data_IF_856959998709
#
_entry.id   IF_856959998709
#
_cell.length_a   1.000
_cell.length_b   1.000
_cell.length_c   1.000
_cell.angle_alpha   90.00
_cell.angle_beta   90.00
_cell.angle_gamma   90.00
#
_symmetry.space_group_name_H-M   'P 1'
#
loop_
_entity.id
_entity.type
_entity.pdbx_description
1 polymer ?
#
# COMPACT_ATOMS: atom_id res chain seq x y z
N UNK A 1 57.05 -17.77 -11.11
CA UNK A 1 56.34 -17.78 -12.47
C UNK A 1 54.87 -18.85 -12.05
N UNK A 2 53.81 -18.24 -11.45
CA UNK A 2 52.61 -19.03 -11.72
C UNK A 2 51.41 -17.74 -11.03
N UNK A 3 51.11 -16.74 -11.90
CA UNK A 3 50.41 -16.06 -12.02
C UNK A 3 49.24 -15.52 -12.91
N UNK A 4 49.66 -16.11 -13.97
CA UNK A 4 48.79 -16.19 -15.15
C UNK A 4 47.82 -17.29 -15.96
N UNK A 5 47.65 -17.87 -15.04
CA UNK A 5 46.61 -19.66 -15.38
C UNK A 5 45.27 -19.57 -14.42
N UNK A 6 45.63 -18.81 -12.96
CA UNK A 6 44.03 -18.93 -12.11
C UNK A 6 43.38 -17.78 -12.63
N UNK A 7 43.58 -16.43 -13.01
CA UNK A 7 42.91 -15.38 -13.35
C UNK A 7 41.83 -16.27 -14.65
N UNK A 8 42.60 -16.51 -15.55
CA UNK A 8 42.04 -16.99 -17.38
C UNK A 8 41.15 -17.75 -16.70
N UNK A 9 41.14 -18.85 -15.55
CA UNK A 9 40.29 -19.94 -15.59
C UNK A 9 38.98 -19.14 -14.59
N UNK A 10 39.23 -17.97 -14.14
CA UNK A 10 38.30 -17.47 -12.73
C UNK A 10 37.35 -16.67 -14.13
N UNK A 11 37.67 -16.05 -14.97
CA UNK A 11 36.88 -14.92 -15.63
C UNK A 11 36.37 -16.07 -16.64
N UNK A 12 36.48 -16.94 -17.23
CA UNK A 12 35.31 -17.52 -18.24
C UNK A 12 34.14 -18.07 -17.14
N UNK A 13 34.26 -19.09 -16.09
CA UNK A 13 33.45 -18.91 -14.87
C UNK A 13 32.10 -17.90 -15.18
N UNK A 14 32.77 -16.48 -14.43
CA UNK A 14 31.82 -15.71 -14.05
C UNK A 14 31.35 -15.13 -15.56
N UNK A 15 31.93 -15.14 -16.85
CA UNK A 15 31.45 -14.97 -17.87
C UNK A 15 30.18 -15.60 -18.29
N UNK A 16 30.27 -17.16 -18.37
CA UNK A 16 29.63 -18.25 -18.84
C UNK A 16 28.41 -18.84 -17.45
N UNK A 17 28.52 -18.06 -16.58
CA UNK A 17 26.97 -17.42 -15.67
C UNK A 17 25.95 -16.53 -15.69
N UNK A 18 26.57 -15.79 -16.96
CA UNK A 18 25.78 -14.31 -17.28
C UNK A 18 24.97 -14.70 -18.59
N UNK A 19 25.19 -16.07 -19.07
CA UNK A 19 25.19 -16.20 -20.14
C UNK A 19 24.02 -17.32 -20.23
N UNK A 20 23.45 -18.08 -19.26
CA UNK A 20 22.25 -19.30 -19.22
C UNK A 20 21.47 -18.63 -18.38
N UNK A 21 20.30 -17.63 -18.33
CA UNK A 21 18.88 -17.62 -18.47
C UNK A 21 18.57 -16.44 -19.19
N UNK A 22 17.55 -16.99 -20.45
CA UNK A 22 16.27 -16.07 -20.77
C UNK A 22 16.59 -15.26 -21.62
N UNK A 23 16.80 -15.28 -22.99
CA UNK A 23 15.84 -14.59 -24.03
C UNK A 23 14.78 -15.88 -24.66
N UNK A 24 14.13 -15.46 -24.31
CA UNK A 24 12.51 -16.12 -25.33
C UNK A 24 11.26 -15.61 -24.65
N UNK A 25 10.67 -13.99 -25.04
CA UNK A 25 9.47 -14.25 -24.43
C UNK A 25 8.72 -12.57 -24.75
N UNK A 26 9.33 -12.23 -26.52
CA UNK A 26 8.29 -11.39 -26.89
C UNK A 26 6.93 -11.67 -26.89
N UNK A 27 6.00 -10.94 -26.27
CA UNK A 27 4.73 -10.81 -26.13
C UNK A 27 4.12 -9.65 -25.54
N UNK A 28 3.86 -9.03 -26.72
CA UNK A 28 2.99 -7.77 -26.72
C UNK A 28 3.34 -6.70 -25.59
N UNK A 29 3.50 -5.51 -25.83
CA UNK A 29 3.45 -4.53 -24.92
C UNK A 29 1.47 -4.53 -25.12
N UNK A 30 0.78 -4.60 -24.30
CA UNK A 30 -0.45 -4.36 -23.92
C UNK A 30 -1.01 -5.41 -23.12
N UNK A 31 -0.31 -5.33 -21.48
CA UNK A 31 -0.84 -5.98 -20.15
C UNK A 31 -1.81 -4.23 -20.03
N UNK A 32 -2.95 -4.68 -20.11
CA UNK A 32 -3.91 -4.08 -18.96
C UNK A 32 -4.03 -5.26 -17.45
N UNK A 33 -3.49 -4.02 -16.63
CA UNK A 33 -3.02 -4.95 -15.69
C UNK A 33 -4.30 -5.46 -14.60
N UNK A 34 -4.07 -6.88 -14.79
CA UNK A 34 -5.09 -7.65 -14.08
C UNK A 34 -5.04 -7.45 -12.78
N UNK A 35 -5.23 -6.50 -12.12
CA UNK A 35 -4.76 -6.14 -10.91
C UNK A 35 -6.28 -7.24 -9.95
N UNK A 36 -5.42 -8.31 -9.22
CA UNK A 36 -6.73 -8.84 -8.99
C UNK A 36 -6.01 -9.55 -7.25
N UNK A 37 -6.24 -7.96 -6.49
CA UNK A 37 -6.76 -8.10 -5.29
C UNK A 37 -8.00 -8.20 -5.29
N UNK A 38 -8.68 -9.70 -4.48
CA UNK A 38 -9.85 -9.45 -3.57
C UNK A 38 -9.73 -9.08 -2.82
N UNK A 39 -10.79 -7.80 -2.37
CA UNK A 39 -10.88 -7.22 -1.60
C UNK A 39 -12.03 -7.89 -1.07
N UNK A 40 -11.84 -9.10 -0.78
CA UNK A 40 -13.16 -9.94 -0.27
C UNK A 40 -13.75 -10.19 0.86
N UNK A 41 -13.09 -9.78 1.83
CA UNK A 41 -13.57 -9.91 3.15
C UNK A 41 -15.05 -8.86 3.60
N UNK A 42 -15.12 -8.03 2.85
CA UNK A 42 -16.27 -7.19 3.27
C UNK A 42 -17.80 -7.21 1.92
N UNK A 43 -17.35 -7.65 1.07
CA UNK A 43 -18.31 -8.09 -0.54
C UNK A 43 -19.50 -7.97 -0.30
N UNK A 44 -20.30 -8.85 0.75
CA UNK A 44 -21.08 -9.75 0.65
C UNK A 44 -22.17 -8.43 0.54
N UNK A 45 -21.89 -7.20 1.19
CA UNK A 45 -22.99 -6.07 1.11
C UNK A 45 -22.75 -5.65 -0.45
N UNK A 46 -22.31 -4.78 -0.87
CA UNK A 46 -21.65 -4.79 -2.17
C UNK A 46 -21.41 -5.19 -3.80
N UNK A 47 -21.17 -6.82 -3.48
CA UNK A 47 -21.01 -7.84 -4.31
C UNK A 47 -22.22 -7.43 -5.49
N UNK A 48 -23.33 -7.56 -4.69
CA UNK A 48 -24.83 -7.91 -5.44
C UNK A 48 -25.31 -6.42 -5.89
N UNK A 49 -24.72 -5.53 -5.25
CA UNK A 49 -25.57 -4.14 -5.50
C UNK A 49 -24.62 -3.90 -6.94
N UNK A 50 -26.14 -2.87 -7.97
CA UNK A 50 -25.51 -2.54 -8.74
C UNK A 50 -24.80 -1.28 -8.89
N UNK A 51 -24.22 -0.71 -10.30
CA UNK A 51 -23.20 0.37 -10.53
C UNK A 51 -23.90 1.39 -9.57
N UNK A 52 -25.65 1.58 -9.85
CA UNK A 52 -26.36 2.85 -9.47
C UNK A 52 -26.38 2.85 -8.35
N UNK A 53 -26.52 1.61 -7.41
CA UNK A 53 -27.24 1.63 -6.12
C UNK A 53 -25.45 1.64 -5.44
N UNK A 54 -24.24 1.59 -5.78
CA UNK A 54 -23.41 2.10 -5.24
C UNK A 54 -23.17 3.49 -5.21
N UNK A 55 -23.56 3.75 -6.97
CA UNK A 55 -23.26 5.85 -6.16
C UNK A 55 -24.20 6.45 -5.55
N UNK A 56 -25.72 5.67 -5.42
CA UNK A 56 -26.14 6.39 -4.49
C UNK A 56 -25.64 6.36 -3.22
N UNK A 57 -25.69 4.99 -2.58
CA UNK A 57 -24.60 4.56 -1.21
C UNK A 57 -23.80 5.48 -0.92
N UNK A 58 -22.55 5.51 -1.84
CA UNK A 58 -21.19 6.42 -1.84
C UNK A 58 -22.17 8.13 -1.61
N UNK A 59 -22.61 8.61 -2.75
CA UNK A 59 -23.22 10.44 -2.54
C UNK A 59 -23.64 10.35 -1.10
N UNK A 60 -24.83 9.49 -0.78
CA UNK A 60 -25.86 9.37 0.53
C UNK A 60 -24.80 9.47 2.14
N UNK A 61 -23.32 8.28 2.17
CA UNK A 61 -22.38 8.92 2.83
C UNK A 61 -22.00 10.11 2.57
N UNK A 62 -21.73 10.78 1.85
CA UNK A 62 -20.85 11.79 1.68
C UNK A 62 -22.11 13.07 2.25
N UNK A 63 -23.26 12.50 1.87
CA UNK A 63 -24.46 13.86 1.65
C UNK A 63 -24.51 14.11 3.58
N UNK A 64 -24.20 12.67 4.39
CA UNK A 64 -24.17 12.51 5.40
C UNK A 64 -23.72 13.56 6.21
N UNK A 65 -22.21 13.48 5.83
CA UNK A 65 -21.24 13.78 6.61
C UNK A 65 -21.30 15.83 6.40
N UNK A 66 -22.08 16.44 5.45
CA UNK A 66 -22.66 17.36 5.35
C UNK A 66 -24.23 18.05 5.98
N UNK A 67 -24.62 17.08 6.64
CA UNK A 67 -25.82 17.24 7.33
C UNK A 67 -25.87 18.56 7.84
N UNK A 68 -26.45 19.74 8.43
CA UNK A 68 -26.72 20.71 9.14
C UNK A 68 -25.48 21.88 8.80
N UNK A 69 -24.46 21.46 7.43
CA UNK A 69 -23.89 22.22 7.33
C UNK A 69 -24.38 23.46 6.18
N UNK A 70 -23.96 24.50 6.19
CA UNK A 70 -24.22 25.53 5.02
C UNK A 70 -24.09 24.71 3.64
N UNK A 71 -25.15 25.02 2.49
CA UNK A 71 -25.74 24.38 1.27
C UNK A 71 -24.54 24.75 0.37
N UNK A 72 -24.02 25.79 0.77
CA UNK A 72 -22.89 26.63 -0.21
C UNK A 72 -21.56 26.01 -0.16
N UNK A 73 -21.26 25.79 0.91
CA UNK A 73 -19.92 25.63 1.74
C UNK A 73 -19.64 23.55 1.55
N UNK A 74 -21.02 22.88 2.05
CA UNK A 74 -21.44 21.27 1.46
C UNK A 74 -21.01 21.26 0.03
N UNK A 75 -21.39 22.06 -0.99
CA UNK A 75 -21.53 22.19 -1.93
C UNK A 75 -19.47 22.29 -2.95
N UNK A 76 -19.03 22.88 -2.22
CA UNK A 76 -17.98 23.39 -2.20
C UNK A 76 -16.82 22.33 -2.11
N UNK A 77 -17.01 21.85 -0.90
CA UNK A 77 -16.45 20.60 0.06
C UNK A 77 -17.01 19.22 -0.52
N UNK A 78 -18.60 18.95 -1.87
CA UNK A 78 -18.56 17.77 -2.28
C UNK A 78 -17.73 17.73 -3.96
N UNK A 79 -17.43 19.23 -4.27
CA UNK A 79 -16.92 19.26 -5.52
C UNK A 79 -15.21 19.11 -5.53
N UNK A 80 -14.69 19.15 -4.12
CA UNK A 80 -13.12 19.17 -3.83
C UNK A 80 -13.54 17.65 -3.93
N UNK A 81 -14.15 16.71 -2.93
CA UNK A 81 -14.13 14.93 -2.82
C UNK A 81 -13.87 14.75 -3.97
N UNK A 82 -14.77 15.11 -5.12
CA UNK A 82 -15.03 14.47 -6.24
C UNK A 82 -14.32 14.90 -7.73
N UNK A 83 -13.20 15.87 -6.81
CA UNK A 83 -12.20 16.30 -8.09
C UNK A 83 -11.15 14.92 -8.47
N UNK A 84 -10.23 15.51 -9.89
CA UNK A 84 -9.68 14.21 -10.18
C UNK A 84 -8.15 14.73 -10.01
N UNK A 85 -7.27 15.25 -9.14
CA UNK A 85 -6.16 15.30 -7.77
C UNK A 85 -6.32 14.24 -7.23
N UNK A 86 -5.37 13.78 -7.02
CA UNK A 86 -4.60 12.32 -6.56
C UNK A 86 -4.52 12.34 -5.07
N UNK A 87 -5.21 13.55 -4.40
CA UNK A 87 -5.78 13.54 -3.04
C UNK A 87 -7.25 14.14 -2.70
N UNK A 88 -7.98 14.10 -3.92
CA UNK A 88 -9.17 13.90 -3.53
C UNK A 88 -9.76 12.32 -4.14
N UNK A 89 -10.76 12.26 -3.53
CA UNK A 89 -11.05 10.82 -3.72
C UNK A 89 -11.41 9.87 -5.01
N UNK A 90 -11.95 10.75 -5.39
CA UNK A 90 -12.27 9.96 -6.97
C UNK A 90 -11.08 10.36 -7.39
N UNK A 91 -10.55 11.14 -7.48
CA UNK A 91 -8.81 11.22 -8.49
C UNK A 91 -7.89 10.00 -7.62
N UNK A 92 -7.93 9.90 -6.50
CA UNK A 92 -7.32 9.01 -6.34
C UNK A 92 -7.43 7.64 -6.60
N UNK A 93 -8.59 7.36 -6.27
CA UNK A 93 -9.27 6.04 -6.71
C UNK A 93 -8.69 6.05 -8.51
N UNK A 94 -9.06 6.78 -9.07
CA UNK A 94 -9.19 6.17 -10.87
C UNK A 94 -7.76 6.46 -11.05
N UNK A 95 -7.22 7.07 -10.62
CA UNK A 95 -5.71 7.56 -11.33
C UNK A 95 -4.83 5.87 -10.73
N UNK A 96 -5.02 5.56 -9.45
CA UNK A 96 -4.09 4.87 -8.28
C UNK A 96 -4.93 3.46 -9.36
N UNK A 97 -5.89 3.49 -9.40
CA UNK A 97 -6.36 1.81 -9.12
C UNK A 97 -7.23 1.88 -10.95
N UNK A 98 -6.83 2.84 -12.05
CA UNK A 98 -7.08 2.48 -13.19
C UNK A 98 -7.98 1.68 -13.96
N UNK A 99 -7.41 0.78 -13.48
CA UNK A 99 -7.65 -0.82 -14.54
C UNK A 99 -8.19 -1.57 -13.80
N UNK A 100 -8.97 -1.02 -12.49
CA UNK A 100 -10.21 -1.59 -11.87
C UNK A 100 -11.50 -1.55 -12.55
N UNK A 101 -12.59 -2.29 -12.28
CA UNK A 101 -14.07 -1.97 -12.94
C UNK A 101 -14.32 -0.83 -12.28
N UNK A 102 -15.16 -0.21 -12.74
CA UNK A 102 -16.10 1.14 -12.42
C UNK A 102 -16.61 0.41 -10.89
N UNK A 103 -17.42 -0.55 -10.23
CA UNK A 103 -17.98 -1.06 -9.59
C UNK A 103 -16.96 -1.47 -8.51
N UNK A 104 -15.49 -1.68 -8.81
CA UNK A 104 -14.59 -2.20 -7.22
C UNK A 104 -14.11 -0.35 -7.35
N UNK A 105 -13.88 0.27 -7.92
CA UNK A 105 -13.51 2.09 -8.10
C UNK A 105 -14.41 2.32 -6.89
N UNK A 106 -15.93 2.27 -7.19
CA UNK A 106 -16.94 2.65 -6.49
C UNK A 106 -17.29 1.92 -4.87
N UNK A 107 -16.32 0.77 -4.94
CA UNK A 107 -16.78 0.14 -3.77
C UNK A 107 -15.00 0.54 -3.22
N UNK A 108 -13.97 0.79 -3.22
CA UNK A 108 -12.73 0.67 -3.06
C UNK A 108 -13.28 2.72 -2.25
N UNK A 109 -13.80 3.60 -2.86
CA UNK A 109 -14.16 5.05 -2.67
C UNK A 109 -15.20 5.06 -1.28
N UNK A 110 -16.15 3.89 -1.47
CA UNK A 110 -17.48 3.67 -0.23
C UNK A 110 -16.66 3.25 0.83
N UNK A 111 -15.63 2.19 0.70
CA UNK A 111 -14.40 1.77 1.97
C UNK A 111 -13.58 2.61 2.37
N UNK A 112 -13.49 3.67 1.95
CA UNK A 112 -12.66 5.13 2.52
C UNK A 112 -13.43 6.01 2.73
N UNK A 113 -14.57 6.15 2.12
CA UNK A 113 -15.25 6.95 3.21
C UNK A 113 -15.38 6.38 4.75
N UNK A 114 -16.27 5.35 4.54
CA UNK A 114 -16.74 4.17 5.78
C UNK A 114 -15.60 4.82 7.09
N UNK A 115 -14.17 4.21 6.42
CA UNK A 115 -13.10 4.40 7.33
C UNK A 115 -13.12 6.03 7.92
N UNK A 116 -13.06 6.59 7.07
CA UNK A 116 -12.97 7.81 7.55
C UNK A 116 -13.87 8.39 8.30
N UNK A 117 -15.11 8.28 8.48
CA UNK A 117 -16.37 8.24 8.90
C UNK A 117 -16.65 8.25 10.51
N UNK A 118 -16.02 6.65 10.45
CA UNK A 118 -15.73 5.70 11.89
C UNK A 118 -14.61 6.37 12.62
N UNK A 119 -14.12 7.64 12.43
CA UNK A 119 -13.55 8.27 13.49
C UNK A 119 -13.27 9.52 13.38
N UNK A 120 -14.76 10.40 13.15
CA UNK A 120 -14.75 11.62 13.03
C UNK A 120 -13.76 12.86 12.72
N UNK A 121 -13.44 11.82 11.57
CA UNK A 121 -12.11 13.31 11.33
C UNK A 121 -13.02 13.58 10.09
N UNK A 122 -14.28 13.56 9.33
CA UNK A 122 -14.29 13.84 8.34
C UNK A 122 -14.04 13.23 7.11
N UNK A 123 -14.72 13.83 5.83
CA UNK A 123 -14.09 13.44 4.51
C UNK A 123 -12.87 14.54 4.12
N UNK A 124 -11.68 14.79 4.20
CA UNK A 124 -11.25 15.73 4.27
C UNK A 124 -10.64 15.90 2.88
N UNK A 125 -11.00 16.58 1.64
CA UNK A 125 -10.44 16.79 0.11
C UNK A 125 -9.16 16.96 0.31
N UNK A 126 -8.47 17.73 1.09
CA UNK A 126 -7.43 18.18 0.92
C UNK A 126 -6.18 17.36 1.48
N UNK A 127 -4.92 17.39 0.44
CA UNK A 127 -3.45 16.93 0.83
C UNK A 127 -3.82 15.55 1.06
N UNK A 128 -2.04 14.65 1.48
CA UNK A 128 -2.02 13.01 1.45
C UNK A 128 -2.72 12.10 2.26
N UNK A 129 -4.14 13.14 2.38
CA UNK A 129 -5.07 12.10 3.47
C UNK A 129 -5.49 11.02 2.90
N UNK A 130 -6.23 10.98 1.49
CA UNK A 130 -6.34 9.49 0.92
C UNK A 130 -5.54 8.77 0.68
N UNK A 131 -4.23 9.17 0.50
CA UNK A 131 -3.29 7.78 0.46
C UNK A 131 -2.51 7.20 2.01
N UNK A 132 -2.79 8.58 2.90
CA UNK A 132 -2.93 7.92 4.59
C UNK A 132 -4.01 7.07 4.69
N UNK A 133 -5.48 7.51 4.85
CA UNK A 133 -6.55 6.87 5.35
C UNK A 133 -6.17 5.61 4.64
N UNK A 134 -6.23 4.65 3.17
CA UNK A 134 -5.85 4.45 2.27
C UNK A 134 -4.86 2.75 2.60
N UNK A 135 -3.48 3.89 3.29
CA UNK A 135 -2.65 2.71 4.50
C UNK A 135 -3.27 2.21 5.23
N UNK A 136 -3.92 3.21 6.26
CA UNK A 136 -4.61 2.88 7.38
C UNK A 136 -6.23 1.92 7.65
N UNK A 137 -6.64 1.98 6.71
CA UNK A 137 -7.71 1.19 6.67
C UNK A 137 -7.56 -0.44 6.09
N UNK A 138 -6.27 -0.17 4.71
CA UNK A 138 -5.28 -1.72 4.81
C UNK A 138 -5.04 -2.64 5.67
N UNK A 139 -4.28 -2.03 6.38
CA UNK A 139 -3.61 -2.28 8.07
C UNK A 139 -5.10 -2.83 9.32
N UNK A 140 -5.57 -1.66 9.13
CA UNK A 140 -6.79 -1.94 10.18
C UNK A 140 -7.52 -3.08 10.14
N UNK A 141 -7.59 -3.22 8.81
CA UNK A 141 -8.24 -4.75 7.81
C UNK A 141 -7.60 -5.73 8.00
N UNK A 142 -6.42 -5.97 7.93
CA UNK A 142 -5.26 -6.86 8.14
C UNK A 142 -5.78 -7.35 9.27
N UNK A 143 -5.19 -6.57 10.48
CA UNK A 143 -5.26 -6.86 11.89
C UNK A 143 -6.43 -7.09 12.15
N UNK A 144 -7.45 -6.72 11.36
CA UNK A 144 -9.11 -7.05 12.31
C UNK A 144 -9.34 -8.92 11.96
N UNK A 145 -9.30 -9.05 10.41
CA UNK A 145 -9.32 -10.06 9.64
C UNK A 145 -8.56 -11.62 10.69
N UNK A 146 -6.95 -10.95 10.82
CA UNK A 146 -6.49 -12.04 11.00
C UNK A 146 -6.11 -11.85 12.89
N UNK A 147 -7.18 -11.18 13.71
CA UNK A 147 -7.18 -10.80 14.82
C UNK A 147 -6.02 -11.12 15.51
N UNK A 148 -4.79 -9.69 15.09
CA UNK A 148 -3.75 -9.08 15.42
C UNK A 148 -4.00 -8.28 16.33
N UNK A 149 -4.89 -7.53 16.91
CA UNK A 149 -5.20 -6.38 17.66
C UNK A 149 -5.05 -7.39 19.21
N UNK A 150 -4.43 -6.43 19.77
CA UNK A 150 -4.66 -6.34 21.40
C UNK A 150 -5.86 -5.58 22.17
N UNK A 151 -6.33 -5.71 22.91
CA UNK A 151 -7.19 -4.64 22.94
C UNK A 151 -6.90 -2.73 23.27
N UNK A 152 -5.53 -2.72 24.14
CA UNK A 152 -4.69 -1.81 24.24
C UNK A 152 -4.36 -1.15 22.78
N UNK A 153 -3.95 -1.74 21.93
CA UNK A 153 -3.76 -1.49 20.39
C UNK A 153 -4.79 -1.04 19.73
N UNK A 154 -5.90 -1.83 19.94
CA UNK A 154 -7.15 -1.78 19.34
C UNK A 154 -7.68 -0.55 19.52
N UNK A 155 -7.61 0.08 20.99
CA UNK A 155 -8.26 1.53 21.70
C UNK A 155 -7.68 2.74 20.56
N UNK A 156 -6.56 2.54 20.93
CA UNK A 156 -5.28 3.54 20.50
C UNK A 156 -5.01 3.80 18.78
N UNK A 157 -5.48 2.34 17.98
CA UNK A 157 -5.21 2.16 16.76
C UNK A 157 -3.55 1.97 16.55
N UNK A 158 -2.75 1.86 17.30
CA UNK A 158 -1.52 1.78 17.02
C UNK A 158 -1.65 0.23 16.49
N UNK A 159 -0.36 0.16 15.21
CA UNK A 159 -0.24 -1.02 14.91
C UNK A 159 0.92 -1.44 15.98
N UNK A 160 1.18 -2.58 16.73
CA UNK A 160 2.68 -3.30 17.21
C UNK A 160 3.59 -3.67 16.40
N UNK A 161 4.50 -3.00 16.55
CA UNK A 161 5.75 -2.73 15.59
C UNK A 161 6.33 -4.27 15.30
N UNK A 162 6.58 -4.99 16.44
CA UNK A 162 6.78 -6.44 16.51
C UNK A 162 5.80 -7.27 15.81
N UNK A 163 4.48 -6.94 15.92
CA UNK A 163 3.81 -7.50 15.15
C UNK A 163 3.48 -7.12 14.01
N UNK A 164 3.95 -6.69 13.36
CA UNK A 164 4.26 -6.04 12.34
C UNK A 164 5.67 -6.45 11.30
N UNK A 165 6.28 -6.25 12.30
CA UNK A 165 7.92 -7.49 11.53
C UNK A 165 7.55 -8.94 11.18
N UNK A 166 6.68 -9.34 12.20
CA UNK A 166 6.36 -10.88 12.15
C UNK A 166 5.05 -11.00 11.11
N UNK A 167 4.71 -10.80 10.67
CA UNK A 167 3.67 -10.46 9.55
C UNK A 167 4.11 -9.99 8.23
N UNK A 168 5.30 -9.62 7.83
CA UNK A 168 5.41 -8.53 7.08
C UNK A 168 5.35 -9.07 5.65
N UNK A 169 5.41 -10.37 5.25
CA UNK A 169 5.23 -10.85 4.24
C UNK A 169 3.73 -11.24 3.85
N UNK A 170 2.50 -11.22 4.73
CA UNK A 170 1.33 -11.00 4.94
C UNK A 170 0.70 -10.12 4.55
N UNK A 171 1.25 -8.97 5.02
CA UNK A 171 0.75 -7.80 4.95
C UNK A 171 0.95 -7.38 3.17
N UNK A 172 2.17 -7.67 3.23
CA UNK A 172 2.58 -7.15 1.74
C UNK A 172 1.80 -8.05 0.65
N UNK A 173 1.67 -9.65 1.30
CA UNK A 173 0.35 -10.12 -0.08
C UNK A 173 -0.69 -9.28 0.03
N UNK A 174 -1.12 -9.42 0.84
CA UNK A 174 -2.76 -8.29 1.61
C UNK A 174 -2.70 -7.05 0.98
N UNK A 175 -2.14 -5.68 1.19
CA UNK A 175 -1.92 -4.58 0.40
C UNK A 175 -1.48 -5.00 -0.84
N UNK A 176 -2.25 -3.61 -1.41
CA UNK A 176 -1.50 -3.01 -2.57
C UNK A 176 -0.57 -2.15 -2.74
N UNK A 177 0.09 -2.52 -1.24
CA UNK A 177 1.06 -1.08 -1.18
C UNK A 177 2.46 -2.14 -1.68
N UNK A 178 3.23 -1.50 -2.35
CA UNK A 178 4.81 -2.17 -2.45
C UNK A 178 5.62 -2.66 -1.00
N UNK A 179 6.41 -3.05 -1.78
CA UNK A 179 7.01 -3.80 -0.82
C UNK A 179 7.65 -3.37 0.08
N UNK A 180 8.21 -2.03 -0.60
CA UNK A 180 9.55 -1.22 0.22
C UNK A 180 8.54 -0.28 1.08
N UNK A 181 7.21 -0.32 0.75
CA UNK A 181 6.37 0.69 1.02
C UNK A 181 5.71 0.18 2.81
N UNK A 182 5.43 -0.70 2.62
CA UNK A 182 5.44 -1.49 3.43
C UNK A 182 6.33 -1.76 4.73
N UNK A 183 7.88 -2.10 4.00
CA UNK A 183 9.17 -2.19 5.32
C UNK A 183 8.90 -0.69 5.55
N UNK A 184 9.21 0.75 4.90
CA UNK A 184 9.50 1.88 5.05
C UNK A 184 8.33 2.02 6.03
N UNK A 185 7.04 1.79 5.90
CA UNK A 185 6.04 2.01 7.06
C UNK A 185 6.26 1.15 8.78
N UNK A 186 6.87 0.20 8.72
CA UNK A 186 7.01 -0.84 9.88
C UNK A 186 8.74 0.04 10.43
N UNK A 187 9.54 0.33 9.26
CA UNK A 187 11.07 0.80 10.12
C UNK A 187 10.87 1.88 10.44
N UNK A 188 9.72 2.95 9.94
CA UNK A 188 10.19 4.08 10.75
C UNK A 188 9.11 3.91 11.67
N UNK A 189 8.35 3.30 12.07
CA UNK A 189 7.02 2.77 13.50
C UNK A 189 6.09 3.86 12.86
N UNK A 190 5.49 4.03 11.97
CA UNK A 190 4.59 4.54 11.08
C UNK A 190 3.36 3.82 12.26
N UNK A 191 2.48 5.31 12.95
CA UNK A 191 1.15 5.11 13.99
C UNK A 191 1.87 4.39 15.38
N UNK A 192 3.13 3.66 15.49
CA UNK A 192 3.24 3.40 17.04
C UNK A 192 3.86 4.21 17.96
N UNK A 193 2.84 3.82 19.34
CA UNK A 193 3.20 3.84 20.15
C UNK A 193 4.40 4.43 21.34
N UNK A 194 4.68 2.47 20.84
CA UNK A 194 5.28 1.95 21.55
C UNK A 194 6.90 2.04 21.01
N UNK A 195 7.40 2.60 20.24
CA UNK A 195 8.95 3.22 19.76
C UNK A 195 9.56 2.58 18.74
N UNK A 196 10.24 2.31 18.28
CA UNK A 196 11.55 2.23 17.13
C UNK A 196 11.84 0.37 17.64
N UNK A 197 11.21 -0.04 16.92
CA UNK A 197 11.80 -2.11 16.70
C UNK A 197 12.92 -1.97 17.00
N UNK A 198 13.84 -3.05 17.87
CA UNK A 198 15.16 -3.55 18.53
C UNK A 198 15.98 -3.31 16.78
N UNK A 199 17.12 -3.69 17.15
CA UNK A 199 17.83 -3.74 16.18
C UNK A 199 18.04 -4.92 15.48
N UNK A 200 17.91 -6.17 16.19
CA UNK A 200 16.96 -7.67 16.38
C UNK A 200 16.58 -7.67 14.78
N UNK A 201 14.85 -7.06 15.39
CA UNK A 201 14.19 -6.77 14.38
C UNK A 201 14.51 -6.23 13.59
N UNK A 202 14.81 -5.05 13.02
CA UNK A 202 15.33 -4.31 12.17
C UNK A 202 16.33 -5.42 10.95
N UNK A 203 17.26 -5.81 11.46
CA UNK A 203 17.81 -7.50 11.05
C UNK A 203 17.02 -8.21 10.24
N UNK A 204 15.95 -8.43 10.98
CA UNK A 204 15.30 -9.82 10.93
C UNK A 204 13.91 -8.95 9.79
N UNK A 205 13.77 -8.01 9.88
CA UNK A 205 12.69 -7.15 8.57
C UNK A 205 13.29 -7.28 7.64
N UNK A 206 14.43 -6.75 7.75
CA UNK A 206 15.52 -6.51 6.32
C UNK A 206 15.93 -7.41 5.69
N UNK A 207 16.06 -8.87 6.22
CA UNK A 207 16.29 -10.35 5.78
C UNK A 207 15.14 -10.48 5.39
N UNK A 208 13.83 -10.52 5.50
CA UNK A 208 12.34 -10.43 5.04
C UNK A 208 12.63 -9.66 3.52
N UNK A 209 12.54 -8.59 3.45
CA UNK A 209 12.55 -8.09 2.53
C UNK A 209 12.99 -7.96 1.66
N UNK A 210 14.96 -8.31 1.60
CA UNK A 210 15.46 -8.66 0.33
C UNK A 210 14.82 -9.99 -0.28
N UNK A 211 14.26 -11.20 0.92
CA UNK A 211 14.31 -12.26 0.25
C UNK A 211 12.92 -12.62 -0.51
N UNK A 212 11.63 -11.81 -0.17
CA UNK A 212 10.87 -11.42 -0.69
C UNK A 212 10.60 -10.86 -2.22
N UNK A 213 10.52 -11.74 -3.04
CA UNK A 213 10.13 -11.26 -4.41
C UNK A 213 8.80 -10.07 -4.47
N UNK A 214 9.34 -9.32 -5.64
CA UNK A 214 8.60 -8.21 -5.86
C UNK A 214 6.88 -8.27 -6.53
N UNK A 215 6.06 -8.29 -6.19
CA UNK A 215 4.70 -7.78 -7.05
C UNK A 215 5.03 -7.35 -8.47
N UNK A 216 4.69 -7.51 -8.81
CA UNK A 216 4.61 -6.51 -10.50
C UNK A 216 5.13 -4.99 -9.81
N UNK A 217 5.98 -4.30 -10.46
CA UNK A 217 6.59 -2.85 -9.05
C UNK A 217 5.20 -2.07 -9.73
N UNK A 218 4.86 -1.49 -8.88
CA UNK A 218 3.78 -0.67 -9.01
C UNK A 218 4.21 0.59 -7.71
N UNK A 219 4.46 2.00 -8.45
CA UNK A 219 4.56 3.33 -7.83
C UNK A 219 3.91 4.29 -7.65
N UNK A 220 2.76 3.82 -7.96
CA UNK A 220 1.52 4.90 -7.62
C UNK A 220 1.02 4.86 -5.96
N UNK A 221 1.35 3.89 -5.34
CA UNK A 221 1.18 4.02 -4.10
C UNK A 221 2.60 4.46 -3.28
N UNK A 222 3.73 5.00 -3.98
CA UNK A 222 4.66 5.83 -3.17
C UNK A 222 4.57 6.94 -3.06
N UNK A 223 4.96 7.44 -1.28
CA UNK A 223 5.04 8.72 -0.86
C UNK A 223 6.33 9.56 -2.07
N UNK A 224 5.78 10.27 -2.48
CA UNK A 224 6.81 11.20 -3.56
C UNK A 224 8.38 11.65 -2.71
N UNK A 225 9.08 10.88 -2.99
CA UNK A 225 10.60 11.32 -2.51
C UNK A 225 10.75 10.37 -1.74
N UNK A 226 10.47 8.94 -1.17
CA UNK A 226 11.23 8.10 -0.60
C UNK A 226 11.24 7.09 -1.92
N UNK A 227 12.51 7.89 -3.01
CA UNK A 227 12.42 6.53 -3.71
C UNK A 227 13.50 5.38 -3.22
N UNK A 228 13.36 4.18 -3.64
CA UNK A 228 14.20 2.95 -3.37
C UNK A 228 15.32 3.35 -3.29
N UNK A 229 16.14 4.00 -3.93
CA UNK A 229 17.81 4.72 -3.84
C UNK A 229 18.02 5.24 -2.99
N UNK A 230 17.08 6.27 -1.97
CA UNK A 230 17.06 7.25 -0.82
C UNK A 230 17.97 5.73 0.43
N UNK A 231 17.35 4.73 -0.03
CA UNK A 231 17.34 3.90 1.42
C UNK A 231 18.01 2.98 1.49
N UNK A 232 18.79 2.00 -0.38
CA UNK A 232 19.50 1.13 -0.16
C UNK A 232 20.51 1.84 0.73
N UNK A 233 21.23 3.11 0.62
CA UNK A 233 22.34 3.34 0.98
C UNK A 233 21.70 3.86 2.65
N UNK A 234 21.17 3.65 3.24
CA UNK A 234 21.06 3.87 4.45
C UNK A 234 20.88 1.95 5.14
N UNK A 235 20.36 1.43 4.64
CA UNK A 235 20.43 -0.17 4.75
C UNK A 235 21.93 -0.59 4.85
N UNK A 236 22.70 -0.14 3.76
CA UNK A 236 24.15 -0.46 3.78
C UNK A 236 24.97 -0.17 4.92
N UNK A 237 24.16 0.83 6.16
CA UNK A 237 24.95 1.08 7.17
C UNK A 237 25.16 0.50 8.28
N UNK A 238 23.60 -0.64 7.92
CA UNK A 238 23.21 -1.31 9.25
C UNK A 238 24.19 -2.87 9.45
N UNK A 239 24.98 -2.68 7.81
CA UNK A 239 25.91 -4.13 7.75
C UNK A 239 26.95 -3.84 8.38
N UNK A 240 27.13 -3.20 8.35
CA UNK A 240 28.79 -2.26 9.30
C UNK A 240 28.59 -1.76 10.72
N UNK A 241 28.24 -1.83 11.41
CA UNK A 241 28.15 -2.35 12.43
C UNK A 241 27.75 -3.30 13.72
#
# INVERSE_FOLDING_TARGET
MVKGDFMKKTIIVVISMVISLTFVGCNSSGNKDTYNHTWDYETKEYKNMSVSELIKLRDKLIDDEYKGIEESYAKEQKKEIFGDGTHQLDGFVNNIYSNMSEKDNLIKQIKLIKYSDAFDYGINPCGEFMYRTNIDYQFSEFFTINKLWSEENKEKRHFDPDVLVDNFEKIYEYTDLSKYEVFNIIITGYCSANGKISTEKKATLLNKYVKLNDKKYDDRLMIKGNSKDSYINDLRHLKEE
#
